data_IF_696278247038
#
_entry.id   IF_696278247038
#
_cell.length_a   1.000
_cell.length_b   1.000
_cell.length_c   1.000
_cell.angle_alpha   90.00
_cell.angle_beta   90.00
_cell.angle_gamma   90.00
#
_symmetry.space_group_name_H-M   'P 1'
#
loop_
_entity.id
_entity.type
_entity.pdbx_description
1 polymer ?
#
# COMPACT_ATOMS: atom_id res chain seq x y z
N UNK A 1 28.92 -40.28 -30.83
CA UNK A 1 28.33 -40.19 -29.89
C UNK A 1 28.16 -39.94 -28.95
N UNK A 2 27.77 -38.22 -28.45
CA UNK A 2 28.04 -37.81 -27.38
C UNK A 2 26.32 -37.47 -26.66
N UNK A 3 26.01 -38.17 -25.31
CA UNK A 3 25.07 -38.21 -24.88
C UNK A 3 24.54 -36.73 -24.18
N UNK A 4 23.78 -36.31 -24.74
CA UNK A 4 23.68 -34.42 -23.62
C UNK A 4 22.93 -35.12 -23.01
N UNK A 5 23.56 -35.17 -21.32
CA UNK A 5 22.71 -34.77 -20.28
C UNK A 5 22.09 -33.58 -19.93
N UNK A 6 20.38 -34.12 -19.78
CA UNK A 6 19.68 -32.83 -19.58
C UNK A 6 20.17 -31.73 -18.57
N UNK A 7 19.79 -30.84 -18.73
CA UNK A 7 19.50 -29.80 -17.79
C UNK A 7 18.12 -29.79 -17.07
N UNK A 8 18.06 -30.49 -15.95
CA UNK A 8 17.04 -30.49 -14.87
C UNK A 8 17.05 -29.11 -14.72
N UNK A 9 15.48 -28.65 -14.75
CA UNK A 9 15.18 -27.45 -14.51
C UNK A 9 15.45 -26.97 -12.78
N UNK A 10 16.35 -26.01 -12.44
CA UNK A 10 16.85 -25.48 -11.47
C UNK A 10 15.51 -25.22 -10.68
N UNK A 11 14.73 -25.62 -9.88
CA UNK A 11 13.68 -24.80 -9.03
C UNK A 11 14.19 -23.08 -8.60
N UNK A 12 13.49 -22.30 -8.70
CA UNK A 12 14.04 -21.09 -7.67
C UNK A 12 13.95 -21.36 -6.41
N UNK A 13 14.92 -21.44 -5.39
CA UNK A 13 15.23 -20.72 -4.22
C UNK A 13 14.47 -19.59 -3.61
N UNK A 14 13.53 -19.37 -4.46
CA UNK A 14 12.41 -18.31 -4.21
C UNK A 14 10.72 -18.69 -4.56
N UNK A 15 10.69 -20.10 -4.94
CA UNK A 15 9.73 -20.36 -5.15
C UNK A 15 8.92 -20.67 -4.16
N UNK A 16 7.97 -19.88 -3.46
CA UNK A 16 7.05 -20.55 -2.56
C UNK A 16 6.75 -21.88 -1.96
N UNK A 17 6.91 -23.06 -1.15
CA UNK A 17 6.57 -24.19 -1.25
C UNK A 17 4.89 -24.49 -1.53
N UNK A 18 4.31 -24.23 -2.35
CA UNK A 18 2.89 -23.47 -2.76
C UNK A 18 2.61 -24.18 -4.73
N UNK A 19 2.58 -25.62 -4.43
CA UNK A 19 2.11 -26.04 -5.68
C UNK A 19 0.32 -25.93 -6.23
N UNK A 20 0.13 -25.19 -5.87
CA UNK A 20 -1.49 -24.94 -6.23
C UNK A 20 -2.39 -25.99 -5.73
N UNK A 21 -1.96 -27.38 -4.86
CA UNK A 21 -2.91 -28.05 -4.05
C UNK A 21 -3.20 -28.55 -2.76
N UNK A 22 -2.35 -27.09 -1.91
CA UNK A 22 -2.09 -27.18 -0.43
C UNK A 22 -3.14 -26.04 0.15
N UNK A 23 -4.30 -26.97 0.63
CA UNK A 23 -5.62 -26.03 1.37
C UNK A 23 -4.89 -25.55 2.95
N UNK A 24 -3.63 -26.60 3.52
CA UNK A 24 -3.13 -26.19 4.65
C UNK A 24 -1.61 -25.55 4.75
N UNK A 25 -1.27 -25.04 5.14
CA UNK A 25 0.13 -24.18 5.32
C UNK A 25 1.33 -24.89 5.89
N UNK A 26 2.57 -24.62 5.47
CA UNK A 26 3.55 -25.04 6.11
C UNK A 26 4.75 -23.88 6.21
N UNK A 27 4.43 -23.90 7.72
CA UNK A 27 5.05 -22.57 8.84
C UNK A 27 6.53 -22.47 8.37
N UNK A 28 6.40 -21.11 7.82
CA UNK A 28 8.06 -20.32 7.52
C UNK A 28 8.48 -20.22 8.16
N UNK A 29 9.66 -20.72 8.25
CA UNK A 29 10.75 -20.24 9.05
C UNK A 29 10.82 -18.75 9.98
N UNK A 30 11.00 -18.94 11.78
CA UNK A 30 10.58 -17.36 12.18
C UNK A 30 12.30 -17.35 12.51
N UNK A 31 12.42 -15.62 12.03
CA UNK A 31 13.56 -14.99 12.73
C UNK A 31 14.09 -15.15 14.02
N UNK A 32 15.30 -15.48 14.70
CA UNK A 32 15.65 -14.97 16.17
C UNK A 32 15.55 -13.53 16.30
N UNK A 33 14.78 -13.11 17.34
CA UNK A 33 14.46 -11.90 18.43
C UNK A 33 15.77 -11.32 18.24
N UNK A 34 16.21 -9.91 17.57
CA UNK A 34 16.95 -9.13 18.46
C UNK A 34 15.93 -8.34 19.69
N UNK A 35 17.08 -7.73 20.87
CA UNK A 35 16.58 -6.62 21.98
C UNK A 35 16.07 -5.33 20.98
N UNK A 36 15.41 -4.39 21.43
CA UNK A 36 14.58 -3.54 20.86
C UNK A 36 15.04 -1.98 21.54
N UNK A 37 15.22 -1.46 21.48
CA UNK A 37 15.35 0.29 22.11
C UNK A 37 14.57 0.80 21.93
N UNK A 38 14.03 1.30 23.45
CA UNK A 38 12.36 1.96 23.52
C UNK A 38 12.31 3.26 22.67
N UNK A 39 12.25 3.13 21.93
CA UNK A 39 10.91 4.48 21.12
C UNK A 39 9.49 4.61 22.23
N UNK A 40 9.65 6.19 22.42
CA UNK A 40 8.04 6.54 23.19
C UNK A 40 6.59 5.29 23.33
N UNK A 41 6.60 5.26 24.62
CA UNK A 41 5.49 4.50 24.74
C UNK A 41 4.41 4.91 24.41
N UNK A 42 3.52 4.86 23.45
CA UNK A 42 2.24 5.01 22.72
C UNK A 42 0.91 4.91 24.41
N UNK A 43 0.15 6.10 24.53
CA UNK A 43 -0.49 5.89 25.61
C UNK A 43 -2.05 5.36 24.76
N UNK A 44 -2.81 5.29 26.21
CA UNK A 44 -4.09 4.51 25.65
C UNK A 44 -4.68 5.61 25.11
N UNK A 45 -4.82 6.59 25.72
CA UNK A 45 -4.88 8.31 25.28
C UNK A 45 -5.31 8.66 24.33
N UNK A 46 -3.44 8.21 23.23
CA UNK A 46 -2.84 8.84 22.41
C UNK A 46 -3.91 7.47 21.27
N UNK A 47 -4.20 6.02 21.57
CA UNK A 47 -4.44 4.98 20.66
C UNK A 47 -6.49 5.66 20.62
N UNK A 48 -6.80 6.22 21.25
CA UNK A 48 -8.24 6.50 21.42
C UNK A 48 -8.38 7.59 20.46
N UNK A 49 -7.52 8.66 20.81
CA UNK A 49 -7.41 9.80 19.34
C UNK A 49 -7.36 9.52 18.27
N UNK A 50 -6.81 8.32 18.44
CA UNK A 50 -6.62 8.18 16.52
C UNK A 50 -7.62 7.17 16.22
N UNK A 51 -8.35 6.14 17.17
CA UNK A 51 -9.22 5.51 16.68
C UNK A 51 -10.39 6.52 16.35
N UNK A 52 -10.76 7.86 17.19
CA UNK A 52 -12.06 8.36 16.81
C UNK A 52 -11.62 9.38 15.15
N UNK A 53 -10.56 10.05 15.27
CA UNK A 53 -10.32 10.04 14.05
C UNK A 53 -10.38 8.93 12.69
N UNK A 54 -10.23 8.10 13.00
CA UNK A 54 -10.35 6.48 12.21
C UNK A 54 -11.59 6.46 12.00
N UNK A 55 -12.84 6.72 12.92
CA UNK A 55 -14.26 6.24 12.92
C UNK A 55 -14.67 7.72 11.83
N UNK A 56 -14.76 8.37 12.48
CA UNK A 56 -14.86 9.88 11.56
C UNK A 56 -14.65 9.80 10.32
N UNK A 57 -13.44 9.64 9.75
CA UNK A 57 -12.85 9.26 8.78
C UNK A 57 -14.38 8.05 7.49
N UNK A 58 -14.06 7.17 8.48
CA UNK A 58 -14.67 6.59 7.99
C UNK A 58 -16.41 6.83 7.50
N UNK A 59 -16.90 7.21 8.63
CA UNK A 59 -18.25 7.59 7.93
C UNK A 59 -18.59 8.75 7.03
N UNK A 60 -17.75 9.22 6.82
CA UNK A 60 -17.59 9.75 4.92
C UNK A 60 -17.26 9.38 4.08
N UNK A 61 -17.40 7.98 3.98
CA UNK A 61 -16.57 6.78 3.04
C UNK A 61 -17.46 6.82 2.38
N UNK A 62 -17.69 7.06 0.97
CA UNK A 62 -18.61 6.54 -0.25
C UNK A 62 -19.11 5.07 -0.31
N UNK A 63 -20.06 4.20 -0.95
CA UNK A 63 -19.87 3.14 -1.04
C UNK A 63 -19.49 3.21 -2.30
N UNK A 64 -19.82 3.76 -3.17
CA UNK A 64 -19.49 3.87 -4.28
C UNK A 64 -17.93 3.86 -4.50
N UNK A 65 -16.87 4.44 -3.61
CA UNK A 65 -15.49 4.84 -4.01
C UNK A 65 -14.63 4.09 -2.98
N UNK A 66 -15.17 2.71 -1.99
CA UNK A 66 -15.17 2.43 -0.80
C UNK A 66 -13.42 1.77 -0.63
N UNK A 67 -12.73 1.31 -2.25
CA UNK A 67 -11.44 1.13 -2.33
C UNK A 67 -10.64 2.15 -2.25
N UNK A 68 -10.64 3.15 -3.07
CA UNK A 68 -10.01 4.25 -3.24
C UNK A 68 -9.81 5.17 -2.28
N UNK A 69 -11.35 5.59 -1.16
CA UNK A 69 -11.12 6.29 -0.02
C UNK A 69 -10.71 5.89 1.22
N UNK A 70 -10.98 3.89 1.18
CA UNK A 70 -10.15 3.79 2.26
C UNK A 70 -8.79 3.44 2.65
N UNK A 71 -7.78 3.47 1.07
CA UNK A 71 -6.74 3.64 1.06
C UNK A 71 -6.58 4.75 1.37
N UNK A 72 -7.11 6.14 0.79
CA UNK A 72 -6.71 7.18 1.20
C UNK A 72 -6.88 7.65 2.69
N UNK A 73 -8.04 6.87 3.38
CA UNK A 73 -7.49 7.03 5.01
C UNK A 73 -6.94 6.64 5.04
N UNK A 74 -6.38 5.20 4.89
CA UNK A 74 -4.94 4.32 5.68
C UNK A 74 -3.65 5.56 5.53
N UNK A 75 -3.60 6.23 4.18
CA UNK A 75 -2.30 7.20 4.02
C UNK A 75 -2.76 8.00 5.22
N UNK A 76 -3.43 9.30 5.32
CA UNK A 76 -4.22 9.99 5.94
C UNK A 76 -3.41 9.28 7.50
N UNK A 77 -3.87 8.37 7.91
CA UNK A 77 -3.55 7.86 9.23
C UNK A 77 -2.46 7.29 9.58
N UNK A 78 -1.75 6.56 8.58
CA UNK A 78 -0.09 6.12 8.89
C UNK A 78 0.11 7.90 8.44
N UNK A 79 0.10 9.00 7.98
CA UNK A 79 1.01 10.04 8.04
C UNK A 79 0.37 11.17 9.31
N UNK A 80 -0.74 11.45 9.75
CA UNK A 80 -1.00 11.23 11.17
C UNK A 80 -0.09 10.63 12.50
N UNK A 81 -0.13 9.46 12.51
CA UNK A 81 1.12 8.72 13.40
C UNK A 81 1.95 9.29 13.38
N UNK A 82 2.63 9.33 12.10
CA UNK A 82 3.73 9.95 11.89
C UNK A 82 4.27 11.58 12.31
N UNK A 83 3.51 11.84 12.65
CA UNK A 83 3.70 13.31 12.40
C UNK A 83 3.75 13.51 14.37
N UNK A 84 3.19 12.41 14.79
CA UNK A 84 2.62 12.70 15.98
C UNK A 84 4.26 12.29 16.93
N UNK A 85 5.36 11.70 15.79
CA UNK A 85 7.24 11.43 16.51
C UNK A 85 7.48 10.30 15.99
N UNK A 86 8.58 9.93 16.46
CA UNK A 86 9.48 8.70 16.21
C UNK A 86 8.42 7.25 17.20
N UNK A 87 7.97 6.54 16.93
CA UNK A 87 7.32 5.57 17.50
C UNK A 87 7.41 4.57 16.91
N UNK A 88 7.64 3.29 17.30
CA UNK A 88 7.48 2.17 16.45
C UNK A 88 6.09 1.06 17.54
N UNK A 89 5.02 0.46 16.79
CA UNK A 89 4.55 -0.33 17.13
C UNK A 89 4.80 -1.73 16.65
N UNK A 90 4.70 -2.60 17.86
CA UNK A 90 4.71 -3.95 17.53
C UNK A 90 3.75 -4.64 17.71
N UNK A 91 3.83 -5.95 16.89
CA UNK A 91 2.53 -7.02 16.34
C UNK A 91 1.37 -7.05 17.50
N UNK A 92 1.96 -6.85 19.02
CA UNK A 92 1.22 -6.37 20.05
C UNK A 92 -0.10 -5.01 20.14
N UNK A 93 0.53 -4.48 19.77
CA UNK A 93 0.65 -2.78 19.99
C UNK A 93 -0.72 -2.58 18.59
N UNK A 94 -0.12 -2.81 17.60
CA UNK A 94 -0.93 -3.39 16.64
C UNK A 94 -2.49 -3.92 16.49
N UNK A 95 -2.51 -4.87 16.78
CA UNK A 95 -3.47 -5.85 17.07
C UNK A 95 -4.69 -5.01 18.63
N UNK A 96 -3.82 -4.52 19.46
CA UNK A 96 -4.77 -3.52 20.40
C UNK A 96 -5.67 -2.85 19.59
N UNK A 97 -4.25 -1.77 18.78
CA UNK A 97 -5.35 -0.58 17.76
C UNK A 97 -6.67 -1.43 17.10
N UNK A 98 -6.68 -2.41 16.50
CA UNK A 98 -7.46 -3.16 15.93
C UNK A 98 -8.55 -3.46 16.42
N UNK A 99 -8.22 -4.29 17.41
CA UNK A 99 -9.24 -4.57 18.63
C UNK A 99 -9.95 -3.03 18.91
N UNK A 100 -9.30 -2.53 19.36
CA UNK A 100 -10.05 -0.95 19.62
C UNK A 100 -10.81 -0.02 18.36
N UNK A 101 -10.66 -0.48 17.32
CA UNK A 101 -11.49 -0.23 16.28
C UNK A 101 -12.60 -1.06 16.53
N UNK A 102 -12.44 -2.44 16.08
CA UNK A 102 -13.08 -3.45 15.97
C UNK A 102 -14.46 -2.72 17.01
N UNK A 103 -13.97 -2.02 18.05
CA UNK A 103 -15.57 -1.82 19.21
C UNK A 103 -15.70 -0.49 18.95
N UNK A 104 -15.53 0.16 18.55
CA UNK A 104 -16.04 1.39 17.91
C UNK A 104 -16.91 1.42 17.15
N UNK A 105 -16.47 0.83 15.63
CA UNK A 105 -17.29 0.36 14.13
C UNK A 105 -18.19 -0.73 14.97
N UNK A 106 -18.72 -1.56 15.95
CA UNK A 106 -19.28 -2.23 16.12
C UNK A 106 -18.62 -3.43 15.38
N UNK A 107 -17.98 -4.19 14.83
CA UNK A 107 -17.77 -4.49 13.37
C UNK A 107 -16.70 -5.23 12.79
N UNK A 108 -16.75 -6.37 13.40
CA UNK A 108 -15.02 -7.21 13.04
C UNK A 108 -14.63 -6.44 11.41
N UNK A 109 -13.18 -6.59 11.90
CA UNK A 109 -12.33 -6.15 10.42
C UNK A 109 -12.00 -7.71 9.73
N UNK A 110 -11.81 -7.16 8.42
CA UNK A 110 -12.19 -8.49 7.78
C UNK A 110 -10.93 -9.24 7.70
N UNK A 111 -11.39 -10.96 7.74
CA UNK A 111 -10.03 -11.97 7.83
C UNK A 111 -8.93 -11.93 7.00
N UNK A 112 -9.39 -11.18 5.41
CA UNK A 112 -7.60 -11.27 5.06
C UNK A 112 -7.01 -10.06 5.28
N UNK A 113 -7.66 -9.00 5.78
CA UNK A 113 -6.83 -7.68 5.96
C UNK A 113 -6.06 -8.18 7.68
N UNK A 114 -6.78 -8.71 8.90
CA UNK A 114 -6.58 -9.83 9.73
C UNK A 114 -5.06 -10.15 9.83
N UNK A 115 -5.27 -11.55 8.10
CA UNK A 115 -3.55 -12.26 8.01
C UNK A 115 -2.68 -11.07 7.37
N UNK A 116 -3.01 -10.29 7.00
CA UNK A 116 -2.20 -9.59 6.55
C UNK A 116 -1.48 -8.99 7.52
N UNK A 117 -2.48 -8.14 8.75
CA UNK A 117 -2.00 -7.38 9.76
C UNK A 117 -0.74 -8.45 10.79
N UNK A 118 -1.29 -9.81 10.52
CA UNK A 118 -0.37 -10.84 11.75
C UNK A 118 0.75 -11.00 11.37
N UNK A 119 0.69 -10.65 9.87
CA UNK A 119 2.24 -11.15 9.40
C UNK A 119 3.58 -9.77 9.63
N UNK A 120 2.65 -8.95 10.16
CA UNK A 120 3.47 -7.47 10.99
C UNK A 120 4.49 -7.58 11.82
N UNK A 121 5.41 -7.45 12.13
CA UNK A 121 5.92 -7.91 13.20
C UNK A 121 6.92 -6.13 14.02
N UNK A 122 6.73 -5.17 13.25
CA UNK A 122 7.00 -4.15 13.58
C UNK A 122 6.61 -2.79 12.47
N UNK A 123 6.26 -1.67 12.86
CA UNK A 123 5.96 -0.92 12.21
C UNK A 123 6.34 0.60 12.88
N UNK A 124 8.11 1.13 11.88
CA UNK A 124 8.63 1.95 12.65
C UNK A 124 8.18 3.00 12.05
N UNK A 125 7.86 4.79 12.76
CA UNK A 125 7.67 5.62 12.27
C UNK A 125 8.76 6.42 12.59
N UNK A 126 9.19 7.25 11.68
CA UNK A 126 10.77 8.82 11.67
C UNK A 126 9.98 9.77 11.00
N UNK A 127 9.85 10.47 12.03
CA UNK A 127 9.39 11.76 11.50
C UNK A 127 10.82 12.60 10.67
N UNK A 128 11.09 13.20 9.69
CA UNK A 128 11.77 13.62 9.20
C UNK A 128 11.07 15.26 8.69
N UNK A 129 12.92 16.22 8.66
CA UNK A 129 12.62 17.38 8.55
C UNK A 129 11.48 17.76 6.97
N UNK A 130 10.65 18.75 7.33
CA UNK A 130 10.10 19.26 6.54
C UNK A 130 8.47 18.84 6.12
N UNK A 131 8.30 18.50 7.65
CA UNK A 131 7.45 17.67 7.93
C UNK A 131 6.61 16.15 7.29
N UNK A 132 7.76 15.44 6.44
CA UNK A 132 7.49 13.89 6.19
C UNK A 132 7.72 13.09 7.37
N UNK A 133 7.41 12.17 7.02
CA UNK A 133 7.45 10.53 7.38
C UNK A 133 8.28 9.52 7.21
N UNK A 134 8.73 8.59 7.66
CA UNK A 134 9.00 7.34 6.94
C UNK A 134 8.46 6.32 7.69
N UNK A 135 7.60 5.49 6.97
CA UNK A 135 7.52 4.51 8.31
C UNK A 135 8.02 3.09 7.38
N UNK A 136 8.70 2.10 8.31
CA UNK A 136 9.47 0.89 7.49
C UNK A 136 8.68 -0.01 8.90
N UNK A 137 8.74 -1.39 7.61
CA UNK A 137 7.09 -2.10 7.72
C UNK A 137 8.78 -3.32 8.07
N UNK A 138 8.01 -4.23 9.47
CA UNK A 138 9.10 -5.08 8.92
C UNK A 138 7.97 -6.27 9.11
N UNK A 139 8.26 -7.49 8.55
CA UNK A 139 7.36 -9.12 8.49
C UNK A 139 8.30 -9.78 9.80
N UNK A 140 6.79 -10.51 10.33
CA UNK A 140 7.67 -11.40 10.87
C UNK A 140 8.12 -12.36 10.40
N UNK A 141 8.15 -12.85 9.30
CA UNK A 141 8.91 -14.05 8.15
C UNK A 141 9.65 -13.10 7.52
N UNK A 142 11.35 -13.76 6.98
CA UNK A 142 12.08 -13.17 6.02
C UNK A 142 11.69 -13.12 5.02
N UNK A 143 10.55 -13.20 3.98
CA UNK A 143 10.08 -12.57 3.10
C UNK A 143 9.14 -11.38 3.07
N UNK A 144 8.89 -11.08 4.27
CA UNK A 144 8.32 -9.70 4.84
C UNK A 144 6.92 -9.68 4.67
N UNK A 145 5.91 -9.00 4.19
CA UNK A 145 4.61 -9.57 4.39
C UNK A 145 4.12 -9.64 3.39
N UNK A 146 3.19 -10.92 2.48
CA UNK A 146 3.14 -11.39 1.40
C UNK A 146 1.45 -11.34 1.25
N UNK A 147 0.34 -11.07 0.48
CA UNK A 147 -1.06 -11.23 0.07
C UNK A 147 -1.11 -11.64 -1.47
N UNK A 148 -1.63 -12.80 -0.92
CA UNK A 148 -1.75 -13.71 -2.07
C UNK A 148 -2.94 -13.23 -2.80
N UNK A 149 -3.24 -12.72 -4.40
CA UNK A 149 -4.27 -11.99 -4.48
C UNK A 149 -4.94 -12.81 -5.78
N UNK A 150 -4.24 -13.89 -6.44
CA UNK A 150 -4.45 -15.09 -7.30
C UNK A 150 -5.74 -14.70 -8.04
N UNK A 151 -5.72 -13.28 -8.28
CA UNK A 151 -7.06 -13.00 -9.57
C UNK A 151 -6.32 -13.07 -10.83
N UNK A 152 -7.40 -13.84 -12.13
CA UNK A 152 -7.13 -13.91 -13.53
C UNK A 152 -7.15 -12.74 -13.89
N UNK A 153 -6.47 -12.66 -15.47
CA UNK A 153 -7.03 -11.27 -16.05
C UNK A 153 -8.32 -11.39 -16.89
N UNK A 154 -8.66 -10.43 -17.57
CA UNK A 154 -9.82 -10.33 -17.69
C UNK A 154 -10.18 -11.09 -19.59
N UNK A 155 -8.48 -11.13 -19.83
CA UNK A 155 -8.49 -11.88 -21.48
C UNK A 155 -7.90 -10.32 -22.55
N UNK A 156 -8.21 -9.38 -22.25
CA UNK A 156 -8.04 -8.63 -22.74
C UNK A 156 -6.71 -7.27 -22.77
N UNK A 157 -5.51 -8.29 -22.11
CA UNK A 157 -4.26 -7.51 -22.15
C UNK A 157 -3.52 -8.65 -21.81
N UNK A 158 -2.24 -8.51 -21.99
CA UNK A 158 -0.67 -9.72 -21.77
C UNK A 158 -0.74 -10.35 -19.96
N UNK A 159 -1.49 -9.30 -19.56
CA UNK A 159 -1.74 -10.20 -17.96
C UNK A 159 -2.62 -11.35 -17.87
N UNK A 160 -2.08 -11.97 -17.14
CA UNK A 160 -2.86 -13.85 -17.38
C UNK A 160 -3.28 -13.68 -15.58
N UNK A 161 -3.02 -13.11 -14.96
CA UNK A 161 -2.84 -13.45 -13.45
C UNK A 161 -2.05 -12.48 -12.39
N UNK A 162 -3.06 -11.61 -11.48
CA UNK A 162 -2.59 -11.18 -10.53
C UNK A 162 -2.04 -12.21 -9.27
N UNK A 163 -0.37 -12.48 -9.32
CA UNK A 163 -0.21 -14.00 -7.95
C UNK A 163 -0.48 -12.95 -6.76
N UNK A 164 0.06 -11.96 -6.53
CA UNK A 164 0.56 -11.62 -5.14
C UNK A 164 0.91 -10.18 -4.88
N UNK A 165 0.74 -9.39 -3.95
CA UNK A 165 1.34 -8.22 -3.72
C UNK A 165 2.16 -8.72 -2.48
N UNK A 166 3.65 -8.14 -2.37
CA UNK A 166 4.67 -8.61 -1.06
C UNK A 166 4.95 -7.44 -0.48
N UNK A 167 5.41 -6.70 0.16
CA UNK A 167 6.19 -5.65 0.67
C UNK A 167 7.16 -6.42 1.32
N UNK A 168 8.54 -6.92 1.01
CA UNK A 168 9.95 -7.38 1.03
C UNK A 168 10.01 -6.55 2.85
N UNK A 169 10.47 -7.74 3.62
CA UNK A 169 10.94 -7.35 4.93
C UNK A 169 11.95 -5.98 5.25
N UNK A 170 11.59 -5.36 5.70
CA UNK A 170 12.00 -3.94 5.71
C UNK A 170 12.08 -2.58 4.87
N UNK A 171 10.52 -3.23 4.07
CA UNK A 171 10.55 -1.89 3.35
C UNK A 171 9.42 -0.77 3.98
N UNK A 172 9.51 0.36 2.87
CA UNK A 172 9.67 1.70 3.36
C UNK A 172 8.55 2.50 2.75
N UNK A 173 7.80 3.11 3.43
CA UNK A 173 7.02 4.41 2.48
C UNK A 173 7.45 5.92 3.12
N UNK A 174 7.79 6.33 2.77
CA UNK A 174 7.93 7.51 2.89
C UNK A 174 6.72 8.71 2.39
N UNK A 175 6.02 9.66 3.44
CA UNK A 175 4.76 10.31 3.25
C UNK A 175 5.25 12.02 3.20
N UNK A 176 4.96 12.40 2.45
CA UNK A 176 4.74 14.11 1.98
C UNK A 176 3.94 14.35 2.03
N UNK A 177 3.52 16.00 2.50
CA UNK A 177 2.34 16.62 1.84
C UNK A 177 2.82 17.53 0.45
N UNK A 178 1.90 17.67 -0.10
CA UNK A 178 1.62 18.49 -1.09
C UNK A 178 1.72 19.54 -1.03
N UNK A 179 2.50 20.71 -0.32
CA UNK A 179 2.44 21.99 0.14
C UNK A 179 2.58 23.06 -0.86
N UNK A 180 4.07 23.19 -1.16
CA UNK A 180 4.61 23.86 -2.16
C UNK A 180 4.44 24.01 -3.23
N UNK A 181 4.71 24.83 -4.36
CA UNK A 181 4.45 25.00 -5.55
C UNK A 181 5.02 24.03 -6.42
N UNK A 182 6.40 23.78 -6.37
CA UNK A 182 6.74 22.45 -6.84
C UNK A 182 6.69 21.15 -6.65
N UNK A 183 6.23 20.85 -5.42
CA UNK A 183 4.86 19.59 -5.18
C UNK A 183 3.72 19.56 -6.28
N UNK A 184 3.13 20.56 -6.40
CA UNK A 184 1.62 21.01 -7.01
C UNK A 184 2.42 20.71 -8.27
N UNK A 185 3.33 21.58 -9.02
CA UNK A 185 3.88 21.39 -10.40
C UNK A 185 3.92 19.52 -10.63
N UNK A 186 4.88 19.05 -9.87
CA UNK A 186 5.16 17.22 -10.43
C UNK A 186 3.99 16.64 -10.26
N UNK A 187 2.84 16.68 -9.14
CA UNK A 187 1.47 15.99 -9.02
C UNK A 187 0.90 16.64 -10.31
N UNK A 188 0.36 17.94 -10.76
CA UNK A 188 0.26 18.19 -12.06
C UNK A 188 0.90 17.64 -13.67
N UNK A 189 2.36 17.48 -13.45
CA UNK A 189 2.88 17.22 -14.38
C UNK A 189 2.58 15.49 -14.80
N UNK A 190 2.60 14.83 -13.46
CA UNK A 190 2.45 13.21 -13.70
C UNK A 190 1.10 13.16 -14.30
N UNK A 191 -0.32 13.92 -13.49
CA UNK A 191 -1.75 13.47 -13.71
C UNK A 191 -1.50 13.90 -15.47
N UNK A 192 -0.77 14.87 -15.71
CA UNK A 192 -1.11 15.33 -17.41
C UNK A 192 -0.33 14.09 -18.47
N UNK A 193 0.82 13.42 -17.78
CA UNK A 193 1.50 12.39 -18.40
C UNK A 193 0.42 11.23 -18.54
N UNK A 194 -0.06 10.79 -17.54
CA UNK A 194 -1.02 9.55 -16.99
C UNK A 194 -2.01 9.67 -17.89
N UNK A 195 -2.95 10.72 -17.54
CA UNK A 195 -4.68 11.26 -18.45
C UNK A 195 -4.22 11.15 -19.79
N UNK A 196 -3.03 11.15 -20.62
CA UNK A 196 -2.86 11.04 -22.18
C UNK A 196 -3.01 9.38 -22.46
N UNK A 197 -2.62 8.84 -21.35
CA UNK A 197 -2.86 7.35 -21.58
C UNK A 197 -3.81 6.12 -21.15
N UNK A 198 -4.71 7.12 -20.73
CA UNK A 198 -5.97 6.21 -19.91
C UNK A 198 -5.56 5.21 -18.64
N UNK A 199 -4.95 6.06 -17.94
CA UNK A 199 -4.16 5.18 -17.29
C UNK A 199 -4.54 5.96 -15.70
N UNK A 200 -5.07 6.70 -15.85
CA UNK A 200 -5.49 7.45 -14.43
C UNK A 200 -7.51 7.86 -14.91
N UNK A 201 -8.08 7.26 -13.59
CA UNK A 201 -9.69 8.45 -14.34
C UNK A 201 -10.06 9.25 -14.37
N UNK A 202 -10.77 9.37 -15.72
CA UNK A 202 -10.63 11.08 -16.77
C UNK A 202 -11.02 12.06 -15.89
N UNK A 203 -11.89 11.90 -14.84
CA UNK A 203 -12.06 13.38 -14.03
C UNK A 203 -11.18 13.88 -12.80
N UNK A 204 -9.21 12.93 -13.06
CA UNK A 204 -8.66 13.66 -12.24
C UNK A 204 -7.91 14.61 -12.72
N UNK A 205 -7.04 14.34 -14.19
CA UNK A 205 -6.67 15.39 -14.90
C UNK A 205 -8.06 16.68 -14.87
N UNK A 206 -8.85 16.50 -15.27
CA UNK A 206 -9.75 17.64 -15.09
C UNK A 206 -10.24 18.28 -14.33
N UNK A 207 -10.09 17.97 -13.09
CA UNK A 207 -10.13 18.64 -11.81
C UNK A 207 -9.31 18.65 -10.78
N UNK A 208 -7.85 18.43 -10.69
CA UNK A 208 -6.95 18.25 -9.62
C UNK A 208 -6.24 19.53 -9.31
N UNK A 209 -6.79 21.20 -10.13
CA UNK A 209 -6.11 21.90 -9.58
C UNK A 209 -7.67 22.69 -8.98
N UNK A 210 -8.39 22.39 -8.74
CA UNK A 210 -9.99 22.89 -8.52
C UNK A 210 -9.91 22.31 -6.90
N UNK A 211 -8.93 21.09 -6.61
CA UNK A 211 -8.63 20.36 -5.34
C UNK A 211 -7.87 22.22 -4.37
N UNK A 212 -6.94 22.41 -4.87
CA UNK A 212 -6.41 23.28 -4.50
C UNK A 212 -7.02 24.56 -4.39
N UNK A 213 -7.77 24.80 -4.91
CA UNK A 213 -9.22 26.11 -4.70
C UNK A 213 -10.14 26.05 -3.43
N UNK A 214 -10.18 24.63 -2.90
CA UNK A 214 -11.33 24.31 -1.69
C UNK A 214 -10.63 25.26 -0.44
N UNK A 215 -11.71 25.89 0.32
CA UNK A 215 -11.29 26.82 1.32
C UNK A 215 -10.71 26.10 2.93
N UNK A 216 -10.35 24.73 2.56
CA UNK A 216 -9.63 23.90 3.64
C UNK A 216 -9.66 22.31 2.99
N UNK A 217 -8.75 22.34 2.02
CA UNK A 217 -8.57 21.16 1.44
C UNK A 217 -7.86 19.85 2.17
N UNK A 218 -8.12 19.04 2.23
CA UNK A 218 -7.55 17.84 3.21
C UNK A 218 -6.36 17.92 2.58
N UNK A 219 -4.67 17.76 3.16
CA UNK A 219 -3.41 17.80 2.54
C UNK A 219 -3.75 16.41 1.77
N UNK A 220 -3.81 16.89 0.34
CA UNK A 220 -2.60 16.00 -0.38
C UNK A 220 -1.26 15.18 0.45
N UNK A 221 -0.99 13.94 0.00
CA UNK A 221 0.26 13.10 0.23
C UNK A 221 0.67 12.03 -0.24
N UNK A 222 1.76 12.90 -0.80
CA UNK A 222 2.50 12.41 -1.87
C UNK A 222 3.10 11.09 -0.94
N UNK A 223 3.33 9.63 -1.92
CA UNK A 223 3.81 8.34 -1.13
C UNK A 223 4.91 8.00 -2.44
N UNK A 224 6.19 7.79 -1.38
CA UNK A 224 7.16 7.21 -1.94
C UNK A 224 7.56 5.21 -1.31
N UNK A 225 7.70 4.29 -2.22
CA UNK A 225 7.76 3.36 -1.89
C UNK A 225 9.03 2.47 -2.20
N UNK A 226 9.39 1.74 -1.22
CA UNK A 226 10.75 0.99 -1.08
C UNK A 226 10.43 -0.38 -0.87
N UNK A 227 10.98 -1.58 -1.54
CA UNK A 227 10.98 -2.94 -1.18
C UNK A 227 8.93 -3.47 -1.50
N UNK A 228 7.99 -2.60 -1.93
CA UNK A 228 7.11 -2.94 -2.13
C UNK A 228 6.64 -3.64 -4.08
N UNK A 229 6.75 -4.68 -4.05
CA UNK A 229 6.25 -5.14 -5.38
C UNK A 229 4.55 -5.94 -5.59
N UNK A 230 4.17 -6.09 -6.67
CA UNK A 230 3.48 -6.78 -7.55
C UNK A 230 3.54 -8.20 -7.67
N UNK A 231 3.70 -9.35 -8.32
CA UNK A 231 3.88 -10.09 -9.26
C UNK A 231 2.88 -10.59 -10.00
N UNK A 232 3.25 -10.40 -11.38
CA UNK A 232 2.04 -10.38 -12.14
C UNK A 232 2.50 -11.85 -13.23
N UNK A 233 1.90 -12.62 -13.53
CA UNK A 233 1.77 -13.82 -14.88
C UNK A 233 1.69 -13.22 -15.66
N UNK A 234 2.47 -12.94 -16.99
CA UNK A 234 1.47 -12.92 -18.10
C UNK A 234 2.00 -14.31 -19.78
N UNK A 235 1.27 -13.63 -20.68
CA UNK A 235 1.49 -14.79 -21.83
C UNK A 235 2.84 -14.08 -22.66
N UNK A 236 4.33 -12.97 -22.54
CA UNK A 236 4.99 -12.78 -22.95
C UNK A 236 6.05 -14.06 -22.73
N UNK A 237 7.36 -13.63 -23.09
CA UNK A 237 8.24 -14.07 -22.87
C UNK A 237 9.08 -14.54 -21.68
N UNK A 238 8.40 -13.33 -20.55
CA UNK A 238 8.96 -13.09 -19.61
C UNK A 238 7.61 -13.29 -18.54
N UNK A 239 7.47 -14.70 -18.70
CA UNK A 239 6.57 -15.57 -18.01
C UNK A 239 5.80 -14.57 -16.05
N UNK A 240 7.15 -14.29 -15.53
CA UNK A 240 6.54 -13.60 -13.87
C UNK A 240 7.39 -12.29 -14.43
N UNK A 241 6.55 -11.16 -13.72
CA UNK A 241 6.53 -10.12 -13.92
C UNK A 241 6.40 -9.55 -12.50
N UNK A 242 7.71 -8.83 -12.13
CA UNK A 242 7.85 -8.56 -10.65
C UNK A 242 7.95 -6.76 -11.14
N UNK A 243 6.30 -6.09 -11.04
CA UNK A 243 6.21 -4.18 -10.59
C UNK A 243 6.25 -3.77 -9.53
N UNK A 244 7.43 -2.81 -8.74
CA UNK A 244 7.85 -2.35 -8.36
C UNK A 244 7.14 -0.85 -7.94
N UNK A 245 6.31 -0.74 -6.58
CA UNK A 245 5.41 0.78 -6.63
C UNK A 245 7.19 1.65 -6.56
N UNK A 246 7.04 2.51 -7.03
CA UNK A 246 8.09 3.97 -7.15
C UNK A 246 7.25 5.42 -6.11
N UNK A 247 5.81 5.43 -6.59
CA UNK A 247 5.42 6.33 -6.11
C UNK A 247 3.81 6.83 -6.34
N UNK A 248 3.09 7.71 -5.23
CA UNK A 248 1.70 7.75 -5.74
C UNK A 248 1.22 9.29 -5.16
N UNK A 249 0.07 9.05 -4.82
CA UNK A 249 -0.71 10.45 -4.42
C UNK A 249 -1.97 9.86 -4.07
N UNK A 250 -2.50 10.39 -2.64
CA UNK A 250 -3.40 10.48 -2.28
C UNK A 250 -4.12 11.44 -1.67
N UNK A 251 -5.25 11.73 -2.42
CA UNK A 251 -5.89 13.25 -2.49
C UNK A 251 -7.00 12.68 -1.83
N UNK A 252 -7.64 13.13 -0.76
CA UNK A 252 -8.66 12.74 0.37
C UNK A 252 -9.88 13.53 0.36
N UNK A 253 -11.05 12.85 -0.18
CA UNK A 253 -12.36 13.23 -0.54
C UNK A 253 -12.17 14.12 -1.54
N UNK A 254 -11.89 13.95 -2.61
CA UNK A 254 -11.34 14.19 -4.20
C UNK A 254 -12.93 14.33 -4.19
N UNK A 255 -13.52 15.72 -4.75
CA UNK A 255 -14.99 15.75 -4.84
C UNK A 255 -14.86 16.88 -5.81
N UNK A 256 -16.33 17.16 -6.78
CA UNK A 256 -16.27 18.18 -6.84
C UNK A 256 -18.18 18.75 -7.42
N UNK A 257 -18.14 19.30 -6.47
CA UNK A 257 -20.08 19.24 -5.98
C UNK A 257 -20.38 18.13 -4.99
N UNK A 258 -21.48 17.48 -5.78
CA UNK A 258 -21.73 16.55 -5.31
C UNK A 258 -21.05 15.05 -5.60
N UNK A 259 -19.92 15.01 -6.88
CA UNK A 259 -19.42 14.16 -7.67
C UNK A 259 -18.20 13.86 -6.79
N UNK A 260 -18.34 12.18 -7.10
CA UNK A 260 -16.55 12.11 -6.13
C UNK A 260 -15.82 11.37 -6.42
N UNK A 261 -14.65 11.49 -6.65
CA UNK A 261 -13.53 11.39 -7.73
C UNK A 261 -12.91 9.94 -7.04
N UNK A 262 -12.01 8.94 -7.33
CA UNK A 262 -11.06 8.40 -7.05
C UNK A 262 -9.77 9.25 -6.57
N UNK A 263 -9.50 9.08 -5.09
CA UNK A 263 -8.45 10.08 -4.62
C UNK A 263 -7.14 8.99 -4.38
N UNK A 264 -7.00 7.87 -4.87
CA UNK A 264 -5.40 7.34 -5.00
C UNK A 264 -5.19 6.96 -6.17
N UNK A 265 -3.61 6.98 -6.73
CA UNK A 265 -2.83 6.73 -8.01
C UNK A 265 -1.45 6.08 -7.91
N UNK A 266 -0.79 5.02 -7.86
CA UNK A 266 0.14 4.65 -7.89
C UNK A 266 0.73 4.75 -9.26
N UNK A 267 1.68 4.89 -9.34
CA UNK A 267 2.70 4.58 -10.06
C UNK A 267 3.83 3.49 -9.48
N UNK A 268 3.63 1.80 -10.68
CA UNK A 268 4.56 1.50 -10.78
C UNK A 268 5.25 1.37 -12.03
N UNK A 269 6.57 0.47 -11.78
CA UNK A 269 7.93 0.17 -13.17
C UNK A 269 8.27 -1.03 -12.86
N UNK A 270 8.69 -1.56 -13.95
CA UNK A 270 9.45 -2.57 -14.62
C UNK A 270 10.17 -2.05 -15.51
N UNK A 271 11.66 -2.11 -15.36
CA UNK A 271 13.05 -1.65 -16.65
C UNK A 271 12.59 -0.65 -17.33
N UNK A 272 11.70 -1.55 -18.54
CA UNK A 272 11.17 -0.91 -19.54
C UNK A 272 9.54 -0.72 -19.86
N UNK A 273 9.01 -1.35 -19.05
CA UNK A 273 7.72 -1.25 -19.26
C UNK A 273 6.81 -0.53 -18.09
N UNK A 274 5.74 0.75 -18.28
CA UNK A 274 5.33 1.58 -17.34
C UNK A 274 4.00 0.83 -17.49
N UNK A 275 3.70 0.65 -16.39
CA UNK A 275 1.81 0.54 -16.01
C UNK A 275 1.62 1.56 -14.65
N UNK A 276 0.54 2.13 -15.21
CA UNK A 276 0.59 3.10 -13.94
C UNK A 276 -1.34 2.83 -13.89
N UNK A 277 -1.77 2.46 -12.87
CA UNK A 277 -3.33 2.41 -12.09
C UNK A 277 -3.80 3.25 -11.57
N UNK A 278 -4.61 3.83 -11.80
CA UNK A 278 -5.78 4.38 -10.29
C UNK A 278 -6.48 3.24 -9.65
N UNK A 279 -6.52 3.22 -9.26
CA UNK A 279 -7.98 2.63 -8.71
C UNK A 279 -8.86 2.86 -8.55
N UNK A 280 -9.74 2.02 -9.02
CA UNK A 280 -11.22 1.90 -8.75
C UNK A 280 -11.62 2.48 -10.55
N UNK A 281 -11.34 1.76 -11.91
CA UNK A 281 -12.08 1.35 -12.40
C UNK A 281 -12.43 -0.08 -12.63
#
# INVERSE_FOLDING_TARGET
MATLLGCGEKKSKLDPAWDGVNETYTPLKKKKEKDFDPQIRVSDEMLREMAEHLFILQENTSEELKISEGLTFGVTLLHYVGQMGNITLNSSQINKLVDGFEKLIEKPVDEKIKFVLNQIDTLTFRKLPGGRCRIRLQGKYKEGIVYMINQDGDGSTAVKKIKYFQAKNGSEVELNIVDTLQERQELHEFVKDTGKRDSIHKDIPRYIEDYFHIESPSPIIKMKFEGMIVRVLTDTMWKNIDFRFKFGWSIPLFRIGEKKIPGIMFFLKKNFAKTKISLDQ
#
